data_IF_384784429371
#
_entry.id   IF_384784429371
#
_cell.length_a   1.000
_cell.length_b   1.000
_cell.length_c   1.000
_cell.angle_alpha   90.00
_cell.angle_beta   90.00
_cell.angle_gamma   90.00
#
_symmetry.space_group_name_H-M   'P 1'
#
loop_
_entity.id
_entity.type
_entity.pdbx_description
1 polymer ?
#
# COMPACT_ATOMS: atom_id res chain seq x y z
N UNK A 1 -16.85 37.83 15.60
CA UNK A 1 -16.92 36.32 15.97
C UNK A 1 -16.14 35.93 15.95
N UNK A 2 -14.76 35.16 17.09
CA UNK A 2 -14.01 34.81 17.07
C UNK A 2 -14.63 32.53 16.84
N UNK A 3 -14.02 32.60 15.70
CA UNK A 3 -13.88 31.03 15.48
C UNK A 3 -12.60 30.52 16.29
N UNK A 4 -12.89 30.30 17.88
CA UNK A 4 -11.36 29.42 18.43
C UNK A 4 -11.38 28.32 17.27
N UNK A 5 -10.34 28.19 16.49
CA UNK A 5 -9.69 26.70 15.95
C UNK A 5 -9.55 26.05 17.14
N UNK A 6 -10.06 25.07 17.69
CA UNK A 6 -9.95 23.92 18.82
C UNK A 6 -9.40 23.15 17.98
N UNK A 7 -7.86 23.19 17.74
CA UNK A 7 -7.00 22.04 17.58
C UNK A 7 -7.48 20.71 18.40
N UNK A 8 -8.62 20.00 17.72
CA UNK A 8 -8.49 18.50 17.79
C UNK A 8 -7.24 17.71 17.99
N UNK A 9 -6.10 17.43 18.45
CA UNK A 9 -5.26 16.70 18.42
C UNK A 9 -5.58 15.16 18.43
N UNK A 10 -6.34 15.02 17.09
CA UNK A 10 -6.37 13.48 17.35
C UNK A 10 -5.41 12.64 17.29
N UNK A 11 -4.84 12.31 18.23
CA UNK A 11 -4.15 10.74 18.57
C UNK A 11 -4.83 9.75 18.20
N UNK A 12 -3.96 9.73 16.69
CA UNK A 12 -5.00 8.62 15.96
C UNK A 12 -3.51 7.41 16.08
N UNK A 13 -3.17 6.40 17.16
CA UNK A 13 -2.34 5.85 17.36
C UNK A 13 -2.90 4.27 16.33
N UNK A 14 -2.45 4.08 15.17
CA UNK A 14 -2.74 3.45 14.30
C UNK A 14 -0.94 1.97 14.97
N UNK A 15 -1.61 0.71 15.27
CA UNK A 15 -0.77 0.39 15.77
C UNK A 15 -0.14 -0.69 14.41
N UNK A 16 1.18 0.01 13.91
CA UNK A 16 1.94 -0.99 13.38
C UNK A 16 2.92 -2.14 14.47
N UNK A 17 3.11 -3.19 13.89
CA UNK A 17 3.74 -4.21 15.13
C UNK A 17 5.47 -4.10 15.28
N UNK A 18 5.74 -3.67 16.16
CA UNK A 18 6.60 -3.45 16.57
C UNK A 18 7.09 -1.98 17.35
N UNK A 19 8.32 -1.94 18.15
CA UNK A 19 8.53 -0.51 18.70
C UNK A 19 9.70 0.19 16.77
N UNK A 20 8.93 1.10 16.68
CA UNK A 20 9.39 2.26 15.69
C UNK A 20 10.69 2.38 16.28
N UNK A 21 11.49 2.59 15.50
CA UNK A 21 12.70 2.94 15.57
C UNK A 21 12.41 4.64 16.35
N UNK A 22 13.49 5.05 17.35
CA UNK A 22 13.35 6.54 17.95
C UNK A 22 13.86 7.63 17.48
N UNK A 23 14.43 7.44 16.54
CA UNK A 23 15.00 8.53 15.58
C UNK A 23 15.82 8.12 13.91
N UNK A 24 15.12 8.85 13.49
CA UNK A 24 15.43 9.33 11.78
C UNK A 24 15.81 10.73 11.51
N UNK A 25 16.08 10.81 10.22
CA UNK A 25 16.37 12.51 9.90
C UNK A 25 14.97 12.87 9.90
N UNK A 26 15.54 14.49 10.59
CA UNK A 26 14.20 15.56 10.58
C UNK A 26 14.85 16.65 9.96
N UNK A 27 13.27 17.36 9.69
CA UNK A 27 13.52 18.55 9.33
C UNK A 27 12.83 19.78 10.40
N UNK A 28 12.86 20.64 10.96
CA UNK A 28 12.87 21.74 11.76
C UNK A 28 12.34 23.17 10.57
N UNK A 29 11.05 23.15 10.69
CA UNK A 29 10.03 23.95 10.19
C UNK A 29 9.91 25.30 10.79
N UNK A 30 10.65 26.21 11.09
CA UNK A 30 10.12 27.30 11.90
C UNK A 30 8.66 27.73 10.75
N UNK A 31 7.68 27.86 11.59
CA UNK A 31 6.67 28.77 10.65
C UNK A 31 5.59 29.48 11.82
N UNK A 32 5.08 30.58 10.63
CA UNK A 32 3.84 31.53 11.68
C UNK A 32 2.92 31.15 11.60
N UNK A 33 1.78 31.70 12.63
CA UNK A 33 0.09 31.28 12.62
C UNK A 33 -0.04 31.71 10.89
N UNK A 34 -1.25 30.96 10.68
CA UNK A 34 -1.54 31.41 9.00
C UNK A 34 -0.86 30.81 8.16
N UNK A 35 0.07 29.84 8.34
CA UNK A 35 1.02 30.01 6.91
C UNK A 35 0.54 28.40 6.69
N UNK A 36 1.11 28.06 5.39
CA UNK A 36 1.40 26.84 4.98
C UNK A 36 2.57 26.20 4.53
N UNK A 37 3.13 24.91 4.80
CA UNK A 37 4.33 24.11 4.50
C UNK A 37 3.83 22.80 3.82
N UNK A 38 4.49 22.72 2.82
CA UNK A 38 4.76 21.78 2.10
C UNK A 38 6.12 20.82 2.04
N UNK A 39 5.61 19.83 2.83
CA UNK A 39 6.82 18.72 3.26
C UNK A 39 6.93 17.65 2.27
N UNK A 40 8.11 17.32 1.54
CA UNK A 40 8.11 15.52 1.11
C UNK A 40 9.07 15.00 1.25
N UNK A 41 8.87 13.73 1.71
CA UNK A 41 9.90 12.84 1.94
C UNK A 41 9.73 12.00 1.06
N UNK A 42 11.28 11.48 0.00
CA UNK A 42 11.45 10.75 -1.15
C UNK A 42 11.81 9.34 -0.19
N UNK A 43 11.00 8.52 -0.36
CA UNK A 43 11.03 7.36 0.38
C UNK A 43 12.35 5.96 -0.66
N UNK A 44 12.83 6.31 -1.56
CA UNK A 44 13.59 5.83 -2.59
C UNK A 44 14.61 4.55 -1.80
N UNK A 45 15.07 4.98 -0.55
CA UNK A 45 16.01 4.29 0.39
C UNK A 45 15.68 3.72 1.65
N UNK A 46 14.20 3.81 2.16
CA UNK A 46 13.59 2.90 3.04
C UNK A 46 12.16 3.12 3.04
N UNK A 47 11.41 2.59 3.31
CA UNK A 47 9.52 2.45 3.64
C UNK A 47 9.53 3.45 5.08
N UNK A 48 9.26 4.42 4.83
CA UNK A 48 8.83 5.22 6.21
C UNK A 48 7.67 5.84 6.76
N UNK A 49 7.43 6.18 7.72
CA UNK A 49 6.34 6.33 8.51
C UNK A 49 6.79 8.08 8.78
N UNK A 50 6.31 9.48 8.15
CA UNK A 50 6.28 10.22 8.64
C UNK A 50 5.76 10.58 9.68
N UNK A 51 6.40 11.21 10.58
CA UNK A 51 5.66 11.89 11.90
C UNK A 51 6.04 13.05 11.99
N UNK A 52 5.20 14.54 12.41
CA UNK A 52 4.93 15.75 12.26
C UNK A 52 4.85 16.25 13.93
N UNK A 53 5.57 16.89 14.80
CA UNK A 53 5.96 17.28 15.81
C UNK A 53 5.08 18.68 16.05
N UNK A 54 4.16 19.18 17.45
CA UNK A 54 4.22 20.59 16.80
C UNK A 54 5.41 21.04 18.01
N UNK A 55 5.03 22.39 17.94
CA UNK A 55 6.10 23.56 18.47
C UNK A 55 6.24 22.88 20.51
N UNK A 56 4.80 22.83 20.83
CA UNK A 56 4.66 21.74 22.45
C UNK A 56 5.12 20.40 22.82
N UNK A 57 6.05 19.89 21.40
CA UNK A 57 6.48 18.81 21.24
C UNK A 57 5.87 17.41 20.98
N UNK A 58 4.03 17.44 21.21
CA UNK A 58 2.97 16.59 20.57
C UNK A 58 3.28 16.40 19.29
N UNK A 59 2.88 15.23 18.81
CA UNK A 59 2.78 14.68 17.56
C UNK A 59 1.30 15.19 17.14
N UNK A 60 1.22 15.47 16.18
CA UNK A 60 0.31 16.44 15.14
C UNK A 60 -0.19 15.62 13.90
N UNK A 61 0.69 14.81 13.46
CA UNK A 61 0.12 14.06 12.21
C UNK A 61 1.21 12.99 12.11
N UNK A 62 0.64 11.58 11.81
CA UNK A 62 1.61 10.32 11.00
C UNK A 62 0.91 10.02 10.22
N UNK A 63 1.73 10.06 9.47
CA UNK A 63 0.88 9.27 7.71
C UNK A 63 2.47 7.61 8.13
N UNK A 64 1.75 7.07 7.55
CA UNK A 64 2.21 5.53 7.24
C UNK A 64 1.34 5.25 6.25
N UNK A 65 1.74 5.85 5.16
CA UNK A 65 1.41 6.24 3.71
C UNK A 65 1.42 4.21 2.84
N UNK A 66 0.50 3.71 2.82
CA UNK A 66 0.38 2.07 2.54
C UNK A 66 1.44 2.18 1.05
N UNK A 67 2.49 3.26 0.55
CA UNK A 67 3.18 3.23 -0.64
C UNK A 67 4.41 2.73 -0.55
N UNK A 68 4.75 2.45 0.71
CA UNK A 68 5.96 2.43 1.26
C UNK A 68 6.89 2.94 0.04
N UNK A 69 8.57 2.18 0.08
CA UNK A 69 9.72 2.97 -0.43
C UNK A 69 9.76 3.94 -2.07
N UNK A 70 8.44 4.22 -2.92
CA UNK A 70 8.43 4.45 -3.86
C UNK A 70 7.61 5.51 -4.23
N UNK A 71 7.27 6.38 -3.21
CA UNK A 71 6.85 7.58 -3.84
C UNK A 71 7.12 8.92 -3.09
N UNK A 72 6.86 10.16 -3.44
CA UNK A 72 7.31 11.20 -2.22
C UNK A 72 5.79 11.21 -1.83
N UNK A 73 6.06 10.85 -0.13
CA UNK A 73 5.22 11.23 0.84
C UNK A 73 5.01 12.62 0.95
N UNK A 74 3.90 13.36 0.49
CA UNK A 74 3.52 15.05 0.70
C UNK A 74 2.73 15.03 1.56
N UNK A 75 3.30 15.86 2.74
CA UNK A 75 2.77 16.27 3.64
C UNK A 75 2.35 18.17 3.67
N UNK A 76 0.47 18.18 3.75
CA UNK A 76 0.55 19.67 3.60
C UNK A 76 0.05 19.71 5.24
N UNK A 77 0.79 20.71 5.77
CA UNK A 77 1.08 21.31 7.23
C UNK A 77 0.27 23.12 7.11
N UNK A 78 -0.78 23.27 7.84
CA UNK A 78 -1.76 24.56 7.91
C UNK A 78 -1.58 24.80 9.68
N UNK A 79 -0.80 25.84 9.47
CA UNK A 79 0.20 26.23 10.97
C UNK A 79 -0.98 27.21 11.64
N UNK A 80 -2.02 26.49 12.76
CA UNK A 80 -2.98 27.28 13.98
C UNK A 80 -1.91 28.10 14.52
N UNK A 81 -1.09 27.60 15.23
CA UNK A 81 0.08 28.47 16.15
C UNK A 81 1.50 28.38 15.28
N UNK A 82 2.25 29.81 15.69
CA UNK A 82 3.33 29.75 15.50
C UNK A 82 4.19 29.08 16.23
N UNK A 83 5.68 28.77 15.62
CA UNK A 83 6.63 27.62 16.71
C UNK A 83 7.23 27.14 15.46
N UNK A 84 8.31 26.29 16.26
CA UNK A 84 9.01 25.21 15.46
C UNK A 84 7.90 23.89 15.00
N UNK A 85 8.21 23.84 14.27
CA UNK A 85 7.63 22.08 13.72
C UNK A 85 8.36 21.27 13.74
N UNK A 86 8.46 20.07 13.84
CA UNK A 86 9.49 18.75 13.49
C UNK A 86 9.04 17.77 12.49
N UNK A 87 8.96 17.83 11.35
CA UNK A 87 8.90 16.66 10.65
C UNK A 87 10.09 15.83 10.18
N UNK A 88 9.45 14.63 11.05
CA UNK A 88 10.43 13.49 10.87
C UNK A 88 10.23 12.08 10.16
N UNK A 89 10.97 11.23 9.45
CA UNK A 89 11.23 10.11 8.27
C UNK A 89 11.02 9.10 9.49
N UNK A 90 11.04 8.05 10.04
CA UNK A 90 11.25 7.10 10.54
C UNK A 90 11.05 5.75 9.72
N UNK A 91 11.88 4.73 9.97
CA UNK A 91 11.82 3.88 8.76
C UNK A 91 11.19 2.32 9.26
N UNK A 92 10.21 1.92 8.57
CA UNK A 92 9.46 0.72 8.85
C UNK A 92 10.22 -0.30 9.24
N UNK A 93 11.62 -0.28 8.40
CA UNK A 93 12.41 -1.69 8.43
C UNK A 93 13.91 -1.29 9.74
N UNK A 94 13.87 -2.11 10.27
CA UNK A 94 14.91 -1.50 11.53
C UNK A 94 16.25 -1.37 10.37
N UNK A 95 17.32 -0.58 10.40
CA UNK A 95 18.52 -0.86 9.83
C UNK A 95 18.41 0.06 8.35
N UNK A 96 17.26 0.24 7.68
CA UNK A 96 17.17 1.20 6.47
C UNK A 96 17.45 2.79 7.39
N UNK A 97 17.94 3.84 6.18
CA UNK A 97 18.76 5.28 6.32
C UNK A 97 17.07 5.68 5.15
N UNK A 98 16.01 6.49 6.44
CA UNK A 98 15.09 7.05 5.02
C UNK A 98 16.22 8.38 4.35
N UNK A 99 15.15 9.08 3.52
CA UNK A 99 16.20 10.44 3.04
C UNK A 99 15.32 11.73 3.87
N UNK A 100 16.28 12.48 4.47
CA UNK A 100 15.64 13.69 5.51
C UNK A 100 14.29 14.16 4.59
N UNK A 101 13.54 14.69 5.22
CA UNK A 101 12.56 15.20 4.87
C UNK A 101 12.69 16.95 4.17
N UNK A 102 12.16 17.52 3.16
CA UNK A 102 12.66 18.34 2.17
C UNK A 102 11.64 19.36 2.30
N UNK A 103 11.36 20.69 2.55
CA UNK A 103 10.40 21.78 2.12
C UNK A 103 10.47 21.62 1.08
N UNK A 104 9.22 21.95 -0.07
CA UNK A 104 8.91 22.02 -1.07
C UNK A 104 8.38 23.33 -1.17
N UNK A 105 7.83 24.01 -0.82
CA UNK A 105 6.96 26.01 -0.78
C UNK A 105 6.68 25.48 1.05
N UNK A 106 6.97 26.86 1.28
CA UNK A 106 6.57 27.68 2.33
C UNK A 106 5.62 29.30 2.01
N UNK A 107 4.86 29.35 2.40
CA UNK A 107 3.87 30.66 2.13
C UNK A 107 2.50 30.73 3.04
N UNK A 108 1.99 32.38 3.16
CA UNK A 108 1.10 32.30 3.84
C UNK A 108 -0.44 31.79 3.24
N UNK A 109 -1.30 30.97 4.16
CA UNK A 109 -1.76 29.92 3.71
C UNK A 109 -3.22 30.69 2.93
N UNK A 110 -3.91 30.11 1.77
CA UNK A 110 -4.61 30.24 0.72
C UNK A 110 -6.32 30.25 1.44
N UNK A 111 -7.09 30.19 0.46
CA UNK A 111 -8.15 29.42 0.98
C UNK A 111 -8.60 28.32 0.72
N UNK A 112 -8.07 27.93 -0.53
CA UNK A 112 -8.01 26.34 -0.95
C UNK A 112 -6.94 25.27 0.43
N UNK A 113 -5.89 25.87 0.99
CA UNK A 113 -5.25 24.98 1.77
C UNK A 113 -6.15 24.47 2.84
N UNK A 114 -6.97 25.27 3.34
CA UNK A 114 -7.74 24.38 4.49
C UNK A 114 -8.49 22.76 3.57
N UNK A 115 -9.03 23.15 2.89
CA UNK A 115 -9.70 21.82 2.39
C UNK A 115 -8.14 20.75 2.01
N UNK A 116 -6.96 21.40 1.76
CA UNK A 116 -5.66 20.62 1.52
C UNK A 116 -5.34 19.55 2.89
N UNK A 117 -5.17 20.50 3.92
CA UNK A 117 -5.19 19.99 5.18
C UNK A 117 -6.18 19.09 6.39
N UNK A 118 -7.42 19.51 5.32
CA UNK A 118 -8.45 18.25 6.03
C UNK A 118 -8.56 17.34 5.10
N UNK A 119 -8.18 17.06 3.88
CA UNK A 119 -7.50 16.22 2.88
C UNK A 119 -6.71 14.82 3.64
N UNK A 120 -5.14 16.05 4.48
CA UNK A 120 -4.18 15.13 4.62
C UNK A 120 -4.94 14.37 6.32
N UNK A 121 -5.74 15.24 6.78
CA UNK A 121 -6.27 14.69 8.29
C UNK A 121 -7.49 13.52 7.75
N UNK A 122 -7.71 13.50 7.29
CA UNK A 122 -8.66 12.70 6.50
C UNK A 122 -7.62 11.15 6.04
N UNK A 123 -6.67 11.49 5.08
CA UNK A 123 -6.01 10.55 4.22
C UNK A 123 -5.36 9.81 5.71
N UNK A 124 -4.66 10.54 6.31
CA UNK A 124 -3.97 9.63 7.64
C UNK A 124 -4.82 8.75 8.91
N UNK A 125 -6.00 8.80 8.44
CA UNK A 125 -7.05 8.93 9.49
C UNK A 125 -7.50 7.58 8.56
N UNK A 126 -7.75 7.50 6.91
CA UNK A 126 -8.40 6.20 6.49
C UNK A 126 -6.47 4.90 5.89
N UNK A 127 -5.93 5.63 6.10
CA UNK A 127 -4.48 4.76 6.21
C UNK A 127 -4.40 4.03 7.57
N UNK A 128 -4.52 4.99 8.20
CA UNK A 128 -4.48 4.24 10.16
C UNK A 128 -5.82 2.95 10.52
N UNK A 129 -6.70 3.23 9.56
CA UNK A 129 -8.03 2.14 9.90
C UNK A 129 -7.40 0.97 9.09
N UNK A 130 -6.74 1.24 7.75
CA UNK A 130 -6.20 0.28 6.95
C UNK A 130 -4.86 -0.10 7.46
N UNK A 131 -4.28 0.31 8.20
CA UNK A 131 -2.91 -0.37 8.47
C UNK A 131 -2.79 -1.68 9.48
N UNK A 132 -1.78 -2.75 8.94
CA UNK A 132 -1.59 -3.85 9.63
C UNK A 132 -2.38 -5.01 9.07
N UNK A 133 -3.28 -5.55 9.41
CA UNK A 133 -4.30 -6.26 9.04
C UNK A 133 -5.62 -5.79 9.51
N UNK A 134 -5.91 -5.26 8.07
CA UNK A 134 -7.40 -4.72 8.25
C UNK A 134 -8.52 -5.70 8.39
N UNK A 135 -9.47 -5.75 9.12
CA UNK A 135 -11.04 -6.59 8.85
C UNK A 135 -11.83 -6.02 7.70
N UNK A 136 -12.79 -6.21 7.14
CA UNK A 136 -13.74 -6.16 6.37
C UNK A 136 -14.31 -5.10 6.89
N UNK A 137 -14.26 -4.85 8.02
CA UNK A 137 -15.28 -3.84 8.99
C UNK A 137 -14.21 -2.22 8.43
N UNK A 138 -13.05 -2.54 9.10
CA UNK A 138 -12.11 -1.43 8.86
C UNK A 138 -11.88 -1.14 7.18
N UNK A 139 -11.80 -1.76 6.42
CA UNK A 139 -11.63 -1.65 5.13
C UNK A 139 -12.97 -0.75 4.73
N UNK A 140 -14.42 -1.20 5.22
CA UNK A 140 -15.60 -0.49 4.82
C UNK A 140 -15.77 1.09 5.89
N UNK A 141 -15.00 1.15 7.04
CA UNK A 141 -14.78 2.30 7.94
C UNK A 141 -13.72 3.09 6.73
N UNK A 142 -12.62 2.39 6.35
CA UNK A 142 -11.73 3.31 5.96
C UNK A 142 -12.16 4.12 4.19
N UNK A 143 -12.75 3.18 3.46
CA UNK A 143 -13.50 3.53 2.40
C UNK A 143 -14.00 5.34 2.12
N UNK A 144 -14.83 5.47 2.91
CA UNK A 144 -15.83 6.87 2.53
C UNK A 144 -15.14 7.64 3.22
N UNK A 145 -13.88 7.50 3.80
CA UNK A 145 -12.38 8.74 4.74
C UNK A 145 -12.06 8.48 3.47
N UNK A 146 -11.01 8.09 2.60
CA UNK A 146 -10.40 8.34 1.48
C UNK A 146 -11.05 8.92 0.48
N UNK A 147 -12.21 8.65 0.10
CA UNK A 147 -13.21 9.50 -0.76
C UNK A 147 -13.28 10.45 -0.37
N UNK A 148 -13.47 11.16 0.75
CA UNK A 148 -13.89 12.58 1.75
C UNK A 148 -12.27 13.21 1.53
N UNK A 149 -11.31 12.03 1.65
CA UNK A 149 -9.72 13.05 1.55
C UNK A 149 -10.10 13.11 -0.20
N UNK A 150 -10.08 12.33 -1.43
CA UNK A 150 -9.96 13.19 -2.99
C UNK A 150 -10.72 14.04 -2.74
N UNK A 151 -11.97 14.25 -2.89
CA UNK A 151 -12.87 15.29 -2.91
C UNK A 151 -11.89 16.34 -2.25
N UNK A 152 -11.71 16.39 -0.75
CA UNK A 152 -10.83 17.58 -0.17
C UNK A 152 -9.73 17.92 -1.20
N UNK A 153 -9.05 17.53 -1.35
CA UNK A 153 -7.82 17.22 -2.44
C UNK A 153 -7.87 17.97 -4.07
N UNK A 154 -9.12 17.44 -4.36
CA UNK A 154 -10.00 18.17 -5.37
C UNK A 154 -10.24 19.57 -5.31
N UNK A 155 -10.96 19.80 -4.47
CA UNK A 155 -11.66 20.99 -4.34
C UNK A 155 -9.94 21.74 -3.52
N UNK A 156 -9.02 21.08 -3.42
CA UNK A 156 -7.64 21.82 -3.06
C UNK A 156 -6.92 22.42 -4.59
N UNK A 157 -7.06 21.86 -5.43
CA UNK A 157 -6.35 21.42 -6.74
C UNK A 157 -5.19 20.88 -6.11
N UNK A 158 -5.17 20.04 -5.50
CA UNK A 158 -4.36 19.06 -5.53
C UNK A 158 -4.37 17.29 -6.11
N UNK A 159 -3.93 17.39 -7.28
CA UNK A 159 -4.48 16.29 -8.67
C UNK A 159 -3.58 15.29 -7.79
N UNK A 160 -2.04 15.52 -7.85
CA UNK A 160 -1.48 14.29 -6.94
C UNK A 160 -1.65 13.66 -6.19
N UNK A 161 -2.48 14.34 -4.50
CA UNK A 161 -2.84 13.90 -3.44
C UNK A 161 -4.15 13.25 -4.14
N UNK A 162 -4.81 14.02 -4.98
CA UNK A 162 -6.13 13.12 -4.70
C UNK A 162 -6.29 11.91 -5.68
N UNK A 163 -5.26 11.80 -6.52
CA UNK A 163 -4.75 10.00 -6.98
C UNK A 163 -4.41 9.86 -6.40
N UNK A 164 -3.50 9.87 -5.58
CA UNK A 164 -3.08 8.64 -4.73
C UNK A 164 -3.97 8.49 -3.73
N UNK A 165 -4.97 9.11 -2.80
CA UNK A 165 -6.66 9.36 -2.27
C UNK A 165 -6.98 8.04 -3.03
N UNK A 166 -7.38 8.45 -4.47
CA UNK A 166 -8.61 7.30 -5.34
C UNK A 166 -7.45 6.33 -5.36
N UNK A 167 -6.59 6.40 -5.74
CA UNK A 167 -6.18 4.88 -6.01
C UNK A 167 -5.96 4.24 -4.55
N UNK A 168 -5.56 4.64 -3.15
CA UNK A 168 -5.86 3.48 -2.01
C UNK A 168 -7.89 3.32 -2.07
N UNK A 169 -8.55 4.33 -2.60
CA UNK A 169 -9.82 3.87 -2.47
C UNK A 169 -10.16 2.80 -3.04
N UNK A 170 -9.31 2.85 -4.37
CA UNK A 170 -9.75 1.55 -5.24
C UNK A 170 -9.01 0.33 -5.02
N UNK A 171 -7.85 0.48 -4.38
CA UNK A 171 -7.36 -1.21 -3.52
C UNK A 171 -7.97 -1.32 -2.41
N UNK A 172 -9.32 -0.63 -1.77
CA UNK A 172 -10.04 -0.86 -0.91
C UNK A 172 -11.34 -1.30 -1.40
N UNK A 173 -11.74 -1.10 -2.21
CA UNK A 173 -12.84 -1.21 -3.57
C UNK A 173 -13.07 -2.89 -3.91
N UNK A 174 -11.02 -3.10 -4.44
CA UNK A 174 -11.18 -4.26 -4.75
C UNK A 174 -10.93 -5.33 -3.43
N UNK A 175 -10.61 -5.16 -2.70
CA UNK A 175 -10.48 -5.73 -1.13
C UNK A 175 -11.91 -6.01 -0.45
N UNK A 176 -12.85 -5.44 -0.65
CA UNK A 176 -14.50 -5.32 -0.42
C UNK A 176 -14.93 -6.17 -1.56
N UNK A 177 -14.60 -6.23 -2.71
CA UNK A 177 -15.60 -7.16 -3.38
C UNK A 177 -16.16 -6.42 -4.24
N UNK A 178 -15.81 -5.00 -4.66
CA UNK A 178 -16.49 -3.73 -5.13
C UNK A 178 -15.59 -3.30 -6.71
N UNK A 179 -15.35 -4.30 -7.58
CA UNK A 179 -14.32 -4.06 -8.63
C UNK A 179 -14.93 -2.75 -9.73
N UNK A 180 -16.01 -2.68 -9.70
CA UNK A 180 -17.00 -1.92 -10.47
C UNK A 180 -16.67 -0.30 -10.18
N UNK A 181 -16.67 0.19 -8.90
CA UNK A 181 -16.16 1.34 -8.41
C UNK A 181 -14.74 1.22 -8.25
N UNK A 182 -14.16 0.50 -8.20
CA UNK A 182 -12.50 0.48 -8.28
C UNK A 182 -12.25 0.99 -10.01
N UNK A 183 -12.66 0.62 -10.56
CA UNK A 183 -12.78 0.91 -11.62
C UNK A 183 -13.08 2.41 -12.90
N UNK A 184 -14.07 2.31 -12.15
CA UNK A 184 -14.33 4.34 -12.09
C UNK A 184 -13.62 5.21 -10.92
N UNK A 185 -13.16 4.49 -10.35
CA UNK A 185 -12.01 5.69 -9.35
C UNK A 185 -10.75 5.46 -10.32
N UNK A 186 -9.90 4.58 -10.54
CA UNK A 186 -8.76 4.35 -11.52
C UNK A 186 -8.69 4.89 -12.39
N UNK A 187 -9.87 4.96 -13.59
CA UNK A 187 -10.13 6.08 -14.62
C UNK A 187 -10.23 7.28 -14.48
N UNK A 188 -10.87 7.74 -13.45
CA UNK A 188 -10.47 8.91 -13.03
C UNK A 188 -9.04 9.42 -12.72
N UNK A 189 -7.86 8.21 -11.70
CA UNK A 189 -6.84 8.92 -11.86
C UNK A 189 -6.06 8.94 -12.91
N UNK A 190 -6.67 8.09 -14.10
CA UNK A 190 -5.59 7.84 -15.29
C UNK A 190 -5.66 9.59 -16.05
N UNK A 191 -7.00 9.90 -15.71
CA UNK A 191 -7.04 11.53 -16.68
C UNK A 191 -6.44 12.68 -15.97
N UNK A 192 -6.11 12.33 -14.93
CA UNK A 192 -5.16 13.16 -13.64
C UNK A 192 -3.71 13.05 -14.10
N UNK A 193 -3.53 11.71 -14.29
CA UNK A 193 -1.97 11.53 -14.55
C UNK A 193 -1.75 11.66 -15.84
N UNK A 194 -2.39 11.80 -16.54
CA UNK A 194 -2.66 12.13 -18.01
C UNK A 194 -2.06 13.69 -18.40
N UNK A 195 -3.35 14.52 -17.40
CA UNK A 195 -2.97 15.57 -17.52
C UNK A 195 -1.41 16.50 -16.56
N UNK A 196 -0.97 15.56 -15.86
CA UNK A 196 0.07 16.17 -15.37
C UNK A 196 1.11 15.78 -15.95
N UNK A 197 1.82 14.72 -16.59
CA UNK A 197 2.52 14.42 -17.33
C UNK A 197 2.53 15.05 -18.52
N UNK A 198 2.12 15.72 -19.31
CA UNK A 198 1.52 16.89 -20.46
C UNK A 198 1.98 18.66 -19.75
N UNK A 199 2.17 18.32 -18.23
CA UNK A 199 2.89 19.79 -17.81
C UNK A 199 3.76 19.51 -16.77
N UNK A 200 4.87 17.64 -17.91
CA UNK A 200 6.48 17.56 -17.50
C UNK A 200 6.50 17.28 -15.73
N UNK A 201 5.49 16.61 -15.26
CA UNK A 201 5.70 16.14 -13.70
C UNK A 201 5.28 14.68 -13.88
N UNK A 202 6.20 13.85 -14.09
CA UNK A 202 6.21 12.97 -14.11
C UNK A 202 5.99 12.09 -12.97
N UNK A 203 4.93 10.89 -12.90
CA UNK A 203 4.54 10.20 -11.21
C UNK A 203 4.29 9.11 -11.43
N UNK A 204 6.02 8.29 -12.15
CA UNK A 204 6.32 7.22 -12.66
C UNK A 204 5.50 6.07 -11.57
N UNK A 205 5.42 6.05 -10.37
CA UNK A 205 5.20 4.92 -9.24
C UNK A 205 3.39 4.88 -9.31
N UNK A 206 3.26 6.03 -9.15
CA UNK A 206 1.76 6.56 -8.87
C UNK A 206 0.97 5.83 -10.17
N UNK A 207 1.47 5.65 -11.11
CA UNK A 207 0.91 5.31 -12.72
C UNK A 207 1.12 4.09 -12.32
N UNK A 208 2.11 3.31 -12.39
CA UNK A 208 2.11 1.96 -12.03
C UNK A 208 1.23 1.62 -11.19
N UNK A 209 0.84 2.04 -9.96
CA UNK A 209 0.26 1.51 -8.75
C UNK A 209 -1.21 1.31 -9.04
N UNK A 210 -1.41 2.71 -10.18
CA UNK A 210 -2.80 2.84 -10.37
C UNK A 210 -3.08 1.70 -11.48
N UNK A 211 -2.63 1.75 -12.76
CA UNK A 211 -2.37 0.54 -13.20
C UNK A 211 -2.65 -0.94 -12.85
N UNK A 212 -1.71 -1.01 -11.44
CA UNK A 212 -2.23 -2.44 -11.12
C UNK A 212 -3.24 -2.79 -10.27
N UNK A 213 -3.63 -1.29 -9.51
CA UNK A 213 -4.48 -1.64 -8.86
C UNK A 213 -5.98 -1.49 -10.04
N UNK A 214 -5.79 -0.85 -11.47
CA UNK A 214 -7.10 -1.16 -12.03
C UNK A 214 -6.90 -2.23 -12.91
N UNK A 215 -5.65 -3.01 -13.14
CA UNK A 215 -5.32 -4.19 -13.70
C UNK A 215 -6.28 -5.90 -12.57
N UNK A 216 -5.91 -5.34 -11.36
CA UNK A 216 -7.00 -6.29 -10.11
C UNK A 216 -8.34 -6.09 -10.31
N UNK A 217 -8.78 -4.71 -10.12
CA UNK A 217 -10.20 -4.05 -10.61
C UNK A 217 -10.66 -5.27 -12.10
N UNK A 218 -10.33 -4.90 -12.87
CA UNK A 218 -10.34 -5.69 -14.49
C UNK A 218 -10.47 -7.19 -13.95
N UNK A 219 -9.59 -7.80 -13.51
CA UNK A 219 -9.37 -9.26 -12.93
C UNK A 219 -10.55 -9.77 -12.48
N UNK A 220 -10.93 -8.90 -11.10
CA UNK A 220 -11.99 -9.29 -10.52
C UNK A 220 -13.77 -9.58 -11.09
N UNK A 221 -13.48 -8.43 -12.23
CA UNK A 221 -14.77 -8.06 -13.05
C UNK A 221 -14.46 -9.15 -14.50
N UNK A 222 -13.27 -10.26 -14.09
CA UNK A 222 -13.43 -10.92 -15.48
C UNK A 222 -13.25 -10.88 -16.71
N UNK A 223 -12.72 -9.30 -16.95
CA UNK A 223 -12.09 -8.70 -17.95
C UNK A 223 -10.67 -8.64 -18.84
N UNK A 224 -10.36 -10.43 -18.53
CA UNK A 224 -8.97 -10.72 -18.27
C UNK A 224 -7.84 -10.15 -19.66
N UNK A 225 -8.61 -9.90 -20.39
CA UNK A 225 -7.58 -9.59 -21.84
C UNK A 225 -6.98 -8.33 -21.45
N UNK A 226 -8.31 -7.16 -20.82
CA UNK A 226 -7.74 -5.87 -20.71
C UNK A 226 -7.16 -5.47 -19.43
N UNK A 227 -7.53 -6.49 -18.53
CA UNK A 227 -6.57 -6.76 -17.73
C UNK A 227 -4.89 -7.08 -17.52
N UNK A 228 -4.91 -8.05 -18.71
CA UNK A 228 -3.58 -8.11 -18.77
C UNK A 228 -3.04 -7.38 -19.48
N UNK A 229 -3.58 -6.58 -20.62
CA UNK A 229 -2.79 -5.49 -21.25
C UNK A 229 -2.51 -4.20 -19.98
N UNK A 230 -3.33 -4.06 -19.28
CA UNK A 230 -3.09 -2.83 -18.33
C UNK A 230 -1.75 -3.48 -17.50
N UNK A 231 -2.02 -4.38 -16.60
CA UNK A 231 -0.78 -4.95 -16.18
C UNK A 231 0.63 -5.68 -16.79
N UNK A 232 0.86 -5.25 -18.15
CA UNK A 232 1.91 -5.43 -19.23
C UNK A 232 1.84 -3.98 -19.23
N UNK A 233 1.45 -2.67 -19.45
CA UNK A 233 1.73 -1.47 -19.26
C UNK A 233 2.76 -1.33 -17.72
N UNK A 234 1.86 -1.26 -16.72
CA UNK A 234 2.51 -1.46 -15.51
C UNK A 234 3.28 -2.14 -15.38
N UNK A 235 4.41 -2.98 -16.14
CA UNK A 235 5.60 -4.56 -16.10
C UNK A 235 6.68 -3.30 -16.85
N UNK A 236 5.86 -3.11 -17.97
CA UNK A 236 6.89 -1.97 -18.84
C UNK A 236 7.38 -0.75 -18.13
N UNK A 237 6.55 -0.40 -17.57
CA UNK A 237 6.55 1.44 -16.69
C UNK A 237 7.73 1.18 -15.66
N UNK A 238 7.32 0.00 -14.56
CA UNK A 238 7.91 -0.61 -14.00
C UNK A 238 9.63 -0.94 -14.27
N UNK A 239 9.41 -1.19 -15.14
CA UNK A 239 11.14 -1.93 -15.82
C UNK A 239 11.90 -0.95 -16.30
N UNK A 240 11.46 0.07 -16.96
CA UNK A 240 11.98 1.24 -18.16
C UNK A 240 11.97 2.38 -16.94
N UNK A 241 11.79 2.18 -15.17
CA UNK A 241 11.82 3.13 -14.59
C UNK A 241 12.82 2.84 -13.20
N UNK A 242 13.81 1.18 -13.40
CA UNK A 242 13.99 0.39 -12.15
C UNK A 242 13.18 0.15 -11.45
N UNK A 243 11.94 -0.05 -11.19
CA UNK A 243 11.24 0.00 -9.84
C UNK A 243 10.72 -1.41 -9.29
N UNK A 244 11.58 -1.90 -8.90
CA UNK A 244 11.63 -2.78 -8.05
C UNK A 244 10.43 -3.72 -7.15
N UNK A 245 10.03 -3.15 -7.10
CA UNK A 245 8.65 -3.39 -6.01
C UNK A 245 7.50 -3.40 -6.96
N UNK A 246 6.82 -2.60 -7.63
CA UNK A 246 6.07 -2.20 -8.22
C UNK A 246 6.64 -3.68 -9.91
N UNK A 247 7.44 -4.07 -10.16
CA UNK A 247 8.37 -4.76 -11.03
C UNK A 247 7.64 -6.48 -10.26
N UNK A 248 7.71 -6.47 -8.88
CA UNK A 248 7.53 -7.47 -8.55
C UNK A 248 5.54 -7.54 -8.54
N UNK A 249 5.52 -7.17 -7.91
CA UNK A 249 3.24 -6.60 -8.07
C UNK A 249 2.84 -6.90 -9.37
N UNK A 250 3.60 -6.61 -10.57
CA UNK A 250 3.15 -6.44 -11.53
C UNK A 250 3.50 -8.02 -12.62
N UNK A 251 4.47 -8.34 -12.06
CA UNK A 251 4.52 -10.10 -12.44
C UNK A 251 3.65 -11.12 -11.76
N UNK A 252 3.47 -10.45 -9.91
CA UNK A 252 2.53 -11.46 -9.15
C UNK A 252 0.87 -10.96 -10.26
N UNK A 253 0.33 -9.70 -10.48
CA UNK A 253 -0.63 -10.02 -11.28
C UNK A 253 -0.99 -10.19 -12.42
N UNK A 254 0.26 -10.26 -13.59
CA UNK A 254 0.32 -10.97 -14.26
C UNK A 254 0.03 -12.67 -14.36
N UNK A 255 0.73 -13.34 -13.20
CA UNK A 255 0.45 -13.89 -13.23
C UNK A 255 -0.75 -15.18 -12.10
N UNK A 256 -1.56 -13.64 -11.71
CA UNK A 256 -2.92 -13.80 -11.19
C UNK A 256 -3.88 -13.90 -12.14
N UNK A 257 -3.79 -13.08 -13.29
CA UNK A 257 -4.49 -13.09 -14.46
C UNK A 257 -4.46 -13.94 -15.57
N UNK A 258 -2.95 -15.14 -15.56
CA UNK A 258 -2.97 -16.10 -16.62
C UNK A 258 -3.54 -16.99 -15.61
N UNK A 259 -3.32 -17.47 -14.37
CA UNK A 259 -3.72 -18.29 -13.60
C UNK A 259 -5.73 -18.00 -13.50
N UNK A 260 -5.92 -17.17 -13.74
CA UNK A 260 -7.37 -16.80 -13.87
C UNK A 260 -7.80 -17.30 -15.72
N UNK A 261 -6.95 -17.08 -16.27
CA UNK A 261 -7.42 -17.70 -17.93
C UNK A 261 -7.01 -19.55 -17.58
N UNK A 262 -6.60 -19.83 -16.80
CA UNK A 262 -6.42 -21.46 -16.64
C UNK A 262 -4.80 -21.42 -17.72
N UNK A 263 -3.82 -20.25 -17.65
CA UNK A 263 -3.04 -21.14 -18.59
C UNK A 263 -1.62 -20.97 -17.35
N UNK A 264 -1.45 -22.19 -16.55
CA UNK A 264 -0.80 -22.56 -15.29
C UNK A 264 1.08 -22.52 -15.89
N UNK A 265 1.09 -23.12 -16.91
CA UNK A 265 2.56 -22.94 -17.40
C UNK A 265 3.04 -20.99 -17.52
N UNK A 266 2.42 -21.02 -17.70
CA UNK A 266 2.54 -19.06 -17.84
C UNK A 266 2.40 -18.55 -16.54
N UNK A 267 1.22 -18.49 -15.58
CA UNK A 267 1.15 -18.55 -14.75
C UNK A 267 2.30 -18.66 -13.69
N UNK A 268 2.86 -19.94 -13.73
CA UNK A 268 4.35 -20.21 -12.91
C UNK A 268 5.07 -19.23 -13.37
N UNK A 269 5.78 -19.69 -14.60
CA UNK A 269 6.53 -18.49 -14.72
C UNK A 269 6.68 -17.30 -14.28
N UNK A 270 5.34 -16.26 -14.60
CA UNK A 270 5.66 -15.07 -13.10
C UNK A 270 5.49 -14.99 -12.18
N UNK A 271 5.37 -16.08 -11.31
CA UNK A 271 5.34 -16.61 -9.81
C UNK A 271 6.27 -16.70 -9.65
N UNK A 272 7.07 -17.76 -10.41
CA UNK A 272 8.93 -18.04 -10.39
C UNK A 272 9.46 -16.95 -10.49
N UNK A 273 9.27 -15.57 -11.62
CA UNK A 273 9.72 -14.84 -11.22
C UNK A 273 9.64 -13.52 -10.35
N UNK A 274 8.40 -13.51 -9.81
CA UNK A 274 7.79 -13.03 -8.63
C UNK A 274 8.76 -13.53 -7.05
N UNK A 275 8.61 -15.00 -6.83
CA UNK A 275 9.49 -15.51 -5.62
C UNK A 275 10.92 -14.89 -5.75
N UNK A 276 11.64 -14.93 -7.39
CA UNK A 276 13.05 -14.83 -7.27
C UNK A 276 13.67 -13.49 -7.01
N UNK A 277 12.65 -12.03 -7.27
CA UNK A 277 13.17 -11.15 -7.38
C UNK A 277 12.25 -10.41 -5.74
N UNK A 278 11.36 -10.76 -5.27
CA UNK A 278 11.13 -11.27 -3.52
C UNK A 278 12.45 -11.83 -2.91
N UNK A 279 12.97 -12.84 -3.04
CA UNK A 279 13.75 -13.26 -2.95
C UNK A 279 15.04 -12.46 -2.38
N UNK A 280 15.38 -11.82 -3.47
CA UNK A 280 16.59 -10.85 -3.86
C UNK A 280 16.44 -9.30 -3.17
N UNK A 281 15.00 -8.98 -3.07
CA UNK A 281 14.68 -7.78 -2.50
C UNK A 281 14.72 -7.95 -0.90
N UNK A 282 14.80 -9.50 0.18
CA UNK A 282 14.32 -9.07 1.55
C UNK A 282 13.13 -9.57 2.02
N UNK A 283 12.04 -9.21 1.22
CA UNK A 283 10.34 -9.35 1.01
C UNK A 283 10.18 -10.58 1.24
N UNK A 284 9.78 -10.69 2.39
CA UNK A 284 9.17 -11.76 2.76
C UNK A 284 8.19 -12.06 3.21
N UNK A 285 6.90 -11.05 2.66
CA UNK A 285 5.60 -11.05 2.42
C UNK A 285 5.78 -11.18 0.59
N UNK A 286 5.96 -11.05 0.07
CA UNK A 286 6.18 -11.29 -1.75
C UNK A 286 6.45 -12.40 -1.80
N UNK A 287 7.54 -13.18 -0.93
CA UNK A 287 7.99 -14.47 -0.98
C UNK A 287 6.68 -15.80 -0.72
N UNK A 288 6.60 -15.46 0.48
CA UNK A 288 5.31 -16.30 0.72
C UNK A 288 4.31 -16.62 -0.13
N UNK A 289 3.70 -14.99 -0.53
CA UNK A 289 2.56 -15.13 -1.48
C UNK A 289 3.22 -15.62 -2.63
N UNK A 290 3.86 -15.68 -3.22
CA UNK A 290 4.97 -16.29 -4.21
C UNK A 290 4.31 -17.75 -4.04
N UNK A 291 5.22 -18.45 -2.93
CA UNK A 291 4.87 -19.78 -2.55
C UNK A 291 3.45 -20.37 -2.71
N UNK A 292 2.43 -19.11 -2.22
CA UNK A 292 0.75 -19.68 -2.10
C UNK A 292 0.56 -19.53 -3.95
N UNK A 293 1.04 -18.83 -4.07
CA UNK A 293 0.49 -18.76 -5.88
C UNK A 293 0.81 -19.92 -6.76
N UNK A 294 2.12 -20.02 -6.11
CA UNK A 294 2.60 -21.31 -6.95
C UNK A 294 2.46 -23.01 -6.53
N UNK A 295 1.99 -22.85 -5.36
CA UNK A 295 0.94 -24.00 -4.54
C UNK A 295 -0.20 -24.26 -5.63
N UNK A 296 -0.97 -23.21 -5.42
CA UNK A 296 -2.23 -23.01 -6.27
C UNK A 296 -2.06 -23.29 -7.82
N UNK A 297 -0.93 -22.70 -8.32
CA UNK A 297 -0.63 -22.97 -9.77
C UNK A 297 -0.26 -24.68 -9.57
N UNK A 298 0.68 -25.20 -9.43
CA UNK A 298 0.63 -26.91 -9.50
C UNK A 298 -0.61 -27.50 -8.86
N UNK A 299 -1.37 -27.01 -8.32
CA UNK A 299 -2.79 -27.76 -7.81
C UNK A 299 -3.67 -27.57 -9.59
N UNK A 300 -3.53 -26.13 -9.69
CA UNK A 300 -4.12 -26.45 -11.55
C UNK A 300 -3.91 -27.33 -12.07
N UNK A 301 -2.28 -27.51 -12.33
CA UNK A 301 -1.89 -28.58 -13.04
C UNK A 301 -2.24 -29.75 -12.47
N UNK A 302 -2.76 -30.23 -11.95
CA UNK A 302 -2.68 -31.50 -10.88
C UNK A 302 -1.71 -32.34 -11.02
N UNK A 303 -0.39 -31.52 -10.28
CA UNK A 303 0.73 -31.54 -9.77
C UNK A 303 0.66 -31.67 -8.38
N UNK A 304 -0.10 -32.74 -7.36
CA UNK A 304 -0.46 -32.32 -6.08
C UNK A 304 1.06 -32.14 -5.32
N UNK A 305 2.60 -33.10 -5.78
CA UNK A 305 3.04 -33.32 -4.92
C UNK A 305 3.94 -31.92 -5.01
N UNK A 306 4.02 -30.97 -6.11
CA UNK A 306 4.75 -29.90 -6.07
C UNK A 306 3.28 -28.83 -5.67
N UNK A 307 2.81 -28.97 -5.27
CA UNK A 307 1.55 -27.64 -4.83
C UNK A 307 1.70 -27.82 -3.05
N UNK A 308 2.22 -29.37 -2.94
CA UNK A 308 1.99 -29.38 -1.38
C UNK A 308 3.83 -29.11 -1.75
N UNK A 309 4.32 -29.12 -1.70
CA UNK A 309 6.45 -28.84 -1.49
C UNK A 309 5.99 -27.56 -1.80
N UNK A 310 5.49 -26.64 -2.29
CA UNK A 310 5.69 -24.74 -2.41
C UNK A 310 4.86 -24.54 -1.05
N UNK A 311 3.55 -25.48 -0.77
CA UNK A 311 2.62 -24.62 0.22
C UNK A 311 3.63 -24.88 1.89
N UNK A 312 4.31 -26.05 1.60
CA UNK A 312 5.07 -25.97 2.97
C UNK A 312 6.20 -25.57 3.14
N UNK A 313 7.29 -24.87 2.03
CA UNK A 313 7.94 -23.99 1.72
C UNK A 313 7.57 -22.65 2.34
N UNK A 314 6.57 -22.39 2.16
CA UNK A 314 5.73 -20.90 2.42
C UNK A 314 5.36 -20.99 3.77
N UNK A 315 4.92 -22.52 4.25
CA UNK A 315 4.78 -22.36 5.84
C UNK A 315 5.93 -22.03 6.45
N UNK A 316 6.85 -22.89 6.46
CA UNK A 316 8.40 -23.37 6.91
C UNK A 316 8.75 -21.61 7.07
N UNK A 317 8.56 -20.96 5.74
CA UNK A 317 9.11 -19.75 5.56
C UNK A 317 8.46 -18.33 6.98
N UNK A 318 7.47 -18.59 7.34
CA UNK A 318 6.15 -18.01 8.08
C UNK A 318 6.99 -18.07 9.39
N UNK A 319 7.37 -19.53 9.55
CA UNK A 319 7.79 -20.17 11.40
C UNK A 319 9.04 -19.51 11.39
N UNK A 320 9.82 -19.82 10.56
CA UNK A 320 11.54 -18.98 10.34
C UNK A 320 11.26 -17.49 10.93
N UNK A 321 9.99 -16.76 10.25
CA UNK A 321 9.76 -15.40 10.59
C UNK A 321 8.97 -15.48 11.85
N UNK A 322 8.41 -16.32 12.85
CA UNK A 322 7.58 -15.89 13.73
C UNK A 322 8.61 -15.36 15.03
N UNK A 323 9.93 -15.31 14.98
CA UNK A 323 10.76 -14.76 15.53
C UNK A 323 10.97 -13.62 15.60
N UNK A 324 10.56 -12.83 14.39
CA UNK A 324 10.76 -11.25 13.82
C UNK A 324 9.90 -10.61 13.31
N UNK A 325 8.64 -11.09 12.61
CA UNK A 325 7.85 -9.95 12.40
C UNK A 325 6.56 -10.91 12.51
N UNK A 326 5.43 -10.36 12.48
CA UNK A 326 4.09 -10.46 12.12
C UNK A 326 3.65 -11.28 11.01
N UNK A 327 3.82 -12.75 10.64
CA UNK A 327 3.18 -13.10 9.52
C UNK A 327 1.37 -13.17 9.83
N UNK A 328 1.19 -12.50 8.85
CA UNK A 328 -0.01 -12.75 8.50
C UNK A 328 -0.92 -14.21 8.72
N UNK A 329 -2.13 -14.00 9.82
CA UNK A 329 -3.11 -15.49 10.04
C UNK A 329 -3.62 -15.44 8.67
N UNK A 330 -4.17 -14.50 7.35
CA UNK A 330 -3.96 -15.08 6.34
C UNK A 330 -3.76 -15.48 5.33
N UNK A 331 -2.13 -14.79 5.03
CA UNK A 331 -1.31 -16.14 4.36
C UNK A 331 -1.02 -17.23 4.59
N UNK A 332 -0.85 -17.74 6.18
CA UNK A 332 -0.90 -19.20 6.55
C UNK A 332 -2.42 -19.72 6.35
N UNK A 333 -3.02 -19.18 6.29
CA UNK A 333 -4.77 -19.88 6.43
C UNK A 333 -4.39 -20.16 4.70
N UNK A 334 -4.19 -19.75 3.18
CA UNK A 334 -3.77 -19.73 1.99
C UNK A 334 -2.89 -20.92 2.05
N UNK A 335 -1.62 -20.49 2.49
CA UNK A 335 -0.78 -22.18 2.33
C UNK A 335 -1.80 -23.41 2.77
N UNK A 336 -2.10 -23.51 4.70
CA UNK A 336 -2.53 -24.09 4.96
C UNK A 336 -3.66 -24.88 4.07
N UNK A 337 -4.59 -24.31 3.08
CA UNK A 337 -5.74 -24.67 2.04
C UNK A 337 -5.05 -25.27 1.25
N UNK A 338 -4.44 -24.97 0.38
CA UNK A 338 -3.58 -25.02 -0.82
C UNK A 338 -3.18 -26.89 -0.50
N UNK A 339 -2.13 -26.53 0.99
CA UNK A 339 -1.61 -27.48 1.74
C UNK A 339 -2.92 -28.62 1.69
N UNK A 340 -3.94 -28.53 2.58
CA UNK A 340 -4.78 -29.87 2.38
C UNK A 340 -5.37 -29.65 1.21
N UNK A 341 -5.90 -28.96 0.26
CA UNK A 341 -6.02 -29.51 -1.32
C UNK A 341 -5.51 -30.06 -2.29
N UNK A 342 -4.05 -30.06 -1.79
CA UNK A 342 -2.46 -31.06 -2.77
C UNK A 342 -2.65 -32.40 -1.77
N UNK A 343 -2.82 -32.65 -0.57
CA UNK A 343 -3.13 -33.82 -0.02
C UNK A 343 -4.33 -34.52 -0.26
N UNK A 344 -5.42 -34.32 -0.47
CA UNK A 344 -6.45 -34.81 -0.83
C UNK A 344 -6.31 -35.39 -2.03
N UNK A 345 -6.06 -34.61 -2.91
CA UNK A 345 -5.35 -34.85 -4.56
C UNK A 345 -4.65 -36.26 -4.38
N UNK A 346 -3.75 -36.20 -3.56
CA UNK A 346 -2.88 -37.26 -3.41
C UNK A 346 -3.29 -38.74 -3.05
N UNK A 347 -4.76 -38.64 -2.36
CA UNK A 347 -5.61 -39.73 -1.61
C UNK A 347 -5.18 -39.96 -0.17
N UNK A 348 -4.56 -38.90 0.46
CA UNK A 348 -4.10 -39.02 1.63
C UNK A 348 -5.21 -38.89 2.70
N UNK A 349 -5.71 -39.42 3.27
CA UNK A 349 -7.01 -38.38 4.26
C UNK A 349 -6.21 -37.39 4.85
N UNK A 350 -7.05 -36.64 5.28
CA UNK A 350 -6.52 -35.15 5.23
C UNK A 350 -5.80 -35.36 6.70
N UNK A 351 -4.45 -34.50 7.54
CA UNK A 351 -4.45 -34.12 8.18
C UNK A 351 -5.18 -34.11 9.52
N UNK A 352 -5.08 -35.09 10.03
CA UNK A 352 -6.71 -35.37 11.35
C UNK A 352 -6.11 -34.14 12.51
N UNK A 353 -5.74 -32.96 12.43
CA UNK A 353 -6.31 -31.98 13.45
C UNK A 353 -6.78 -30.44 12.67
N UNK A 354 -7.71 -29.85 12.39
CA UNK A 354 -7.82 -28.74 12.56
C UNK A 354 -8.88 -28.23 13.80
N UNK A 355 -8.09 -27.88 14.39
CA UNK A 355 -8.70 -26.91 15.89
C UNK A 355 -9.39 -27.83 16.80
N UNK A 356 -8.72 -27.72 18.28
CA UNK A 356 -10.24 -27.46 19.44
C UNK A 356 -10.85 -26.36 19.10
N UNK A 357 -12.18 -26.50 18.77
CA UNK A 357 -13.01 -25.57 19.44
C UNK A 357 -13.28 -25.94 20.56
N UNK A 358 -13.05 -25.46 21.97
CA UNK A 358 -13.43 -25.28 23.27
C UNK A 358 -14.46 -24.24 23.12
N UNK A 359 -15.83 -24.69 23.37
CA UNK A 359 -17.25 -23.92 23.64
C UNK A 359 -17.04 -23.29 24.82
#
# INVERSE_FOLDING_TARGET
MRASLSFLVLCLLGACAGPLPEAGPSLDLPLSAGEIAFVEVDQKTADVRVVVYGPGGGQILSLDNSFGTAGPERLCLLVGEGGTYRAVALPLVAGEQPAAPRLLERRPAAADDRSCWQGMERFARAASLRGGSPREEDLRRALPVYQEAAELFHQARRPYLEAVARTEAASVLVALGEPSRAVEDTARVAELVAGLEAHGLPWPRLEVRTLLAHGRSLRQLRRLEEAEAVAGRALEAAEARDLSRERIEAYEELGSIAWSRRQPVIARAFFERCRALSTGAGDLRGRVRAYENLASTYTLMARPVDARTFARQGLELLEEAEGTSAALPSMEAGLRFELGWALQQEGDPAPTAIYPLSL
#
